data_IF_533883010970
#
_entry.id   IF_533883010970
#
_cell.length_a   1.000
_cell.length_b   1.000
_cell.length_c   1.000
_cell.angle_alpha   90.00
_cell.angle_beta   90.00
_cell.angle_gamma   90.00
#
_symmetry.space_group_name_H-M   'P 1'
#
loop_
_entity.id
_entity.type
_entity.pdbx_description
1 polymer ?
#
# COMPACT_ATOMS: atom_id res chain seq x y z
N UNK A 1 -18.27 15.35 20.54
CA UNK A 1 -16.94 14.84 19.95
C UNK A 1 -16.08 15.99 19.17
N UNK A 2 -14.99 16.16 19.15
CA UNK A 2 -14.27 17.05 18.68
C UNK A 2 -13.60 16.61 17.25
N UNK A 3 -14.38 17.53 16.27
CA UNK A 3 -13.70 17.30 14.82
C UNK A 3 -12.21 16.30 14.62
N UNK A 4 -11.34 17.40 15.42
CA UNK A 4 -10.01 16.59 14.93
C UNK A 4 -9.78 15.15 15.85
N UNK A 5 -10.62 15.04 16.95
CA UNK A 5 -10.55 13.19 17.22
C UNK A 5 -10.88 12.62 16.44
N UNK A 6 -12.36 12.67 15.97
CA UNK A 6 -13.17 12.13 14.65
C UNK A 6 -12.32 12.01 13.41
N UNK A 7 -11.03 12.69 13.42
CA UNK A 7 -10.22 13.03 11.58
C UNK A 7 -8.74 12.18 12.31
N UNK A 8 -8.09 12.21 13.35
CA UNK A 8 -7.72 10.92 14.20
C UNK A 8 -7.79 9.51 14.59
N UNK A 9 -9.30 9.54 14.43
CA UNK A 9 -9.67 7.96 14.38
C UNK A 9 -10.47 7.20 13.04
N UNK A 10 -10.28 8.22 12.26
CA UNK A 10 -10.52 7.60 10.91
C UNK A 10 -9.23 7.99 10.07
N UNK A 11 -7.84 8.40 10.58
CA UNK A 11 -6.77 8.80 10.06
C UNK A 11 -5.91 7.10 10.44
N UNK A 12 -6.18 6.58 11.80
CA UNK A 12 -5.79 5.40 11.95
C UNK A 12 -6.33 4.25 11.11
N UNK A 13 -7.86 4.34 10.59
CA UNK A 13 -8.52 3.53 10.09
C UNK A 13 -8.22 2.80 8.99
N UNK A 14 -7.88 4.28 8.31
CA UNK A 14 -7.40 4.44 6.80
C UNK A 14 -6.09 3.91 6.99
N UNK A 15 -5.27 4.31 7.66
CA UNK A 15 -4.02 3.61 7.80
C UNK A 15 -3.93 1.92 8.34
N UNK A 16 -4.53 1.61 9.01
CA UNK A 16 -4.52 -0.41 8.60
C UNK A 16 -5.17 -0.44 7.60
N UNK A 17 -6.12 0.06 7.10
CA UNK A 17 -6.41 -0.40 5.80
C UNK A 17 -5.54 -0.18 4.88
N UNK A 18 -5.12 0.66 4.33
CA UNK A 18 -3.53 0.94 3.75
C UNK A 18 -2.71 -0.43 3.89
N UNK A 19 -2.11 -0.16 5.24
CA UNK A 19 -1.09 -1.62 5.38
C UNK A 19 -1.96 -2.89 4.95
N UNK A 20 -3.31 -3.10 5.38
CA UNK A 20 -3.41 -4.63 4.39
C UNK A 20 -3.95 -4.62 3.43
N UNK A 21 -3.47 -3.75 2.43
CA UNK A 21 -3.90 -3.65 1.30
C UNK A 21 -2.50 -3.97 0.40
N UNK A 22 -1.61 -3.59 1.18
CA UNK A 22 -0.08 -3.30 1.10
C UNK A 22 0.49 -4.90 1.51
N UNK A 23 -0.08 -5.56 2.81
CA UNK A 23 0.60 -6.88 2.82
C UNK A 23 -0.51 -8.01 1.58
N UNK A 24 -1.59 -7.56 1.38
CA UNK A 24 -2.20 -8.40 0.43
C UNK A 24 -1.29 -8.49 -0.77
N UNK A 25 -1.45 -6.93 -1.25
CA UNK A 25 0.08 -6.99 -2.81
C UNK A 25 1.20 -7.70 -2.82
N UNK A 26 1.60 -7.63 -1.56
CA UNK A 26 3.08 -8.34 -1.03
C UNK A 26 3.13 -9.77 -1.63
N UNK A 27 1.94 -10.35 -0.84
CA UNK A 27 1.91 -12.05 -0.99
C UNK A 27 1.85 -12.31 -2.52
N UNK A 28 1.10 -11.32 -3.03
CA UNK A 28 0.57 -11.38 -4.48
C UNK A 28 1.98 -11.18 -5.44
N UNK A 29 2.72 -10.14 -5.32
CA UNK A 29 4.17 -10.27 -5.79
C UNK A 29 5.13 -11.87 -5.18
N UNK A 30 5.24 -12.22 -4.33
CA UNK A 30 5.67 -13.63 -3.65
C UNK A 30 5.38 -14.77 -4.76
N UNK A 31 3.93 -14.68 -5.07
CA UNK A 31 3.29 -15.66 -5.43
C UNK A 31 3.99 -15.82 -6.85
N UNK A 32 3.48 -14.31 -8.02
CA UNK A 32 3.90 -13.82 -9.21
C UNK A 32 5.69 -14.48 -9.11
N UNK A 33 6.17 -14.13 -8.29
CA UNK A 33 8.14 -14.65 -8.33
C UNK A 33 8.03 -15.87 -8.16
N UNK A 34 7.29 -16.95 -7.17
CA UNK A 34 7.34 -18.32 -7.25
C UNK A 34 7.41 -18.51 -8.58
N UNK A 35 5.96 -18.18 -9.40
CA UNK A 35 5.74 -18.74 -10.44
C UNK A 35 6.65 -18.71 -11.86
N UNK A 36 7.12 -17.39 -11.91
CA UNK A 36 8.30 -17.36 -12.63
C UNK A 36 9.56 -17.92 -12.79
N UNK A 37 9.96 -17.99 -11.39
CA UNK A 37 11.05 -19.19 -11.40
C UNK A 37 10.79 -20.74 -11.43
N UNK A 38 9.25 -21.37 -11.25
CA UNK A 38 8.81 -22.61 -11.26
C UNK A 38 9.06 -22.65 -13.33
N UNK A 39 8.77 -21.78 -14.18
CA UNK A 39 8.74 -22.02 -15.29
C UNK A 39 10.22 -21.37 -15.49
N UNK A 40 11.14 -21.05 -15.17
CA UNK A 40 12.50 -20.75 -15.60
C UNK A 40 13.02 -22.54 -15.44
N UNK A 41 12.94 -22.72 -14.25
CA UNK A 41 13.30 -24.67 -13.71
C UNK A 41 12.62 -25.01 -14.87
N UNK A 42 11.71 -25.22 -15.58
CA UNK A 42 10.99 -25.52 -16.39
C UNK A 42 11.77 -25.78 -17.93
N UNK A 43 12.03 -24.91 -17.85
CA UNK A 43 12.26 -24.01 -19.03
C UNK A 43 13.96 -24.46 -19.36
N UNK A 44 14.83 -24.44 -17.85
CA UNK A 44 16.04 -25.41 -17.66
C UNK A 44 16.10 -26.62 -17.96
N UNK A 45 15.16 -27.65 -17.58
CA UNK A 45 14.82 -28.92 -17.55
C UNK A 45 14.74 -28.90 -19.30
N UNK A 46 14.33 -28.25 -19.90
CA UNK A 46 13.86 -28.60 -21.33
C UNK A 46 15.10 -28.65 -22.36
N UNK A 47 16.00 -27.32 -21.94
CA UNK A 47 16.89 -26.95 -22.17
C UNK A 47 18.23 -28.37 -22.39
N UNK A 48 18.00 -28.35 -20.91
CA UNK A 48 19.34 -29.78 -20.61
C UNK A 48 18.71 -30.98 -21.10
N UNK A 49 17.45 -31.08 -21.43
CA UNK A 49 16.90 -32.66 -22.04
C UNK A 49 17.15 -32.63 -23.30
N UNK A 50 17.17 -31.35 -23.88
CA UNK A 50 18.06 -31.07 -25.41
C UNK A 50 19.15 -31.32 -26.11
N UNK A 51 20.09 -30.55 -25.01
CA UNK A 51 21.58 -30.85 -25.16
C UNK A 51 21.81 -32.34 -25.07
N UNK A 52 21.21 -32.76 -24.21
CA UNK A 52 22.09 -34.54 -23.93
C UNK A 52 21.23 -35.46 -24.57
N UNK A 53 20.06 -35.39 -25.80
CA UNK A 53 19.46 -36.39 -26.28
C UNK A 53 20.79 -37.01 -27.94
N UNK A 54 21.61 -36.14 -27.86
CA UNK A 54 22.69 -37.10 -28.58
C UNK A 54 23.20 -38.60 -28.21
N UNK A 55 23.02 -38.78 -27.19
CA UNK A 55 23.87 -40.25 -26.18
C UNK A 55 23.13 -40.85 -26.27
N UNK A 56 21.77 -41.39 -27.02
CA UNK A 56 21.33 -42.59 -26.23
C UNK A 56 19.51 -42.70 -27.48
N UNK A 57 19.72 -43.27 -28.60
CA UNK A 57 18.57 -43.70 -29.34
C UNK A 57 17.54 -44.33 -28.70
N UNK A 58 17.97 -45.21 -27.70
CA UNK A 58 17.43 -46.37 -27.00
C UNK A 58 15.57 -46.25 -26.48
N UNK A 59 15.64 -44.52 -25.81
CA UNK A 59 14.21 -44.17 -25.08
C UNK A 59 13.46 -43.32 -25.53
N UNK A 60 13.08 -43.77 -27.18
CA UNK A 60 12.15 -42.71 -27.71
C UNK A 60 10.66 -42.24 -26.81
N UNK A 61 10.49 -43.55 -26.40
CA UNK A 61 9.06 -43.38 -26.04
C UNK A 61 8.73 -42.95 -24.34
N UNK A 62 9.80 -43.01 -23.77
CA UNK A 62 9.80 -42.32 -22.60
C UNK A 62 9.73 -40.57 -22.51
N UNK A 63 10.77 -40.66 -23.68
CA UNK A 63 11.22 -38.89 -23.96
C UNK A 63 9.95 -38.12 -24.15
N UNK A 64 8.94 -38.74 -25.20
CA UNK A 64 7.64 -38.56 -25.61
C UNK A 64 6.80 -38.27 -24.10
N UNK A 65 6.67 -39.22 -24.09
CA UNK A 65 5.81 -38.58 -22.29
C UNK A 65 6.52 -37.75 -21.42
N UNK A 66 7.38 -37.63 -21.11
CA UNK A 66 8.31 -36.91 -20.50
C UNK A 66 8.31 -35.46 -20.82
N UNK A 67 8.32 -35.18 -22.02
CA UNK A 67 8.47 -34.02 -23.00
C UNK A 67 6.92 -33.50 -23.10
N UNK A 68 5.63 -34.52 -23.09
CA UNK A 68 4.15 -33.99 -22.92
C UNK A 68 3.84 -33.63 -21.44
N UNK A 69 4.91 -34.40 -20.54
CA UNK A 69 4.64 -33.80 -19.42
C UNK A 69 4.86 -32.83 -19.05
N UNK A 70 6.19 -32.10 -19.71
CA UNK A 70 6.79 -30.68 -19.24
C UNK A 70 5.78 -29.75 -19.58
N UNK A 71 5.53 -30.26 -21.07
CA UNK A 71 4.65 -29.22 -22.08
C UNK A 71 3.27 -28.93 -20.80
N UNK A 72 2.75 -29.76 -20.59
CA UNK A 72 1.24 -29.58 -19.76
C UNK A 72 1.42 -29.09 -18.65
N UNK A 73 2.82 -29.15 -17.76
CA UNK A 73 3.04 -28.49 -16.58
C UNK A 73 3.71 -26.85 -17.05
N UNK A 74 3.98 -26.82 -17.82
CA UNK A 74 4.52 -25.31 -18.28
C UNK A 74 3.15 -24.62 -18.77
N UNK A 75 2.22 -25.17 -19.34
CA UNK A 75 0.73 -24.91 -19.78
C UNK A 75 0.12 -24.11 -18.50
N UNK A 76 0.05 -25.18 -17.37
CA UNK A 76 -0.53 -24.84 -15.99
C UNK A 76 0.06 -23.99 -15.17
N UNK A 77 1.26 -23.53 -15.15
CA UNK A 77 2.03 -22.73 -14.35
C UNK A 77 1.77 -20.91 -15.04
N UNK A 78 1.43 -21.49 -16.81
CA UNK A 78 1.26 -19.97 -17.64
C UNK A 78 -0.06 -19.52 -16.89
N UNK A 79 -0.43 -20.54 -17.02
CA UNK A 79 -2.58 -20.31 -16.75
C UNK A 79 -2.16 -19.32 -15.45
N UNK A 80 -1.57 -20.22 -14.37
CA UNK A 80 -1.77 -19.47 -13.13
C UNK A 80 -1.10 -18.25 -12.66
N UNK A 81 0.21 -17.60 -13.61
CA UNK A 81 0.92 -16.94 -13.85
C UNK A 81 0.27 -15.62 -14.27
N UNK A 82 -0.50 -15.89 -15.34
CA UNK A 82 -1.76 -15.26 -16.25
C UNK A 82 -2.95 -14.79 -15.62
N UNK A 83 -3.24 -15.42 -14.59
CA UNK A 83 -4.52 -15.11 -13.50
C UNK A 83 -3.65 -14.32 -12.38
N UNK A 84 -2.82 -14.75 -11.58
CA UNK A 84 -2.38 -13.38 -10.51
C UNK A 84 -2.00 -12.68 -11.58
N UNK A 85 -1.86 -12.54 -12.87
CA UNK A 85 -1.31 -11.00 -13.47
C UNK A 85 -2.53 -9.90 -13.65
N UNK A 86 -3.91 -11.00 -14.29
CA UNK A 86 -5.23 -10.28 -14.11
C UNK A 86 -5.62 -9.80 -12.71
N UNK A 87 -5.30 -10.50 -11.80
CA UNK A 87 -5.62 -10.00 -10.68
C UNK A 87 -4.52 -8.92 -9.88
N UNK A 88 -3.58 -8.63 -10.47
CA UNK A 88 -2.39 -7.49 -9.83
C UNK A 88 -2.92 -6.45 -10.13
N UNK A 89 -3.41 -6.16 -10.94
CA UNK A 89 -4.05 -4.78 -11.58
C UNK A 89 -5.17 -4.11 -10.89
N UNK A 90 -6.14 -5.05 -10.20
CA UNK A 90 -6.99 -4.75 -8.78
C UNK A 90 -6.04 -4.40 -8.01
N UNK A 91 -5.66 -5.01 -7.15
CA UNK A 91 -4.58 -4.82 -5.92
C UNK A 91 -4.33 -3.35 -6.37
N UNK A 92 -3.29 -3.03 -7.45
CA UNK A 92 -2.74 -2.08 -7.73
C UNK A 92 -3.59 -0.72 -7.36
N UNK A 93 -4.43 -0.88 -7.87
CA UNK A 93 -5.82 0.27 -8.27
C UNK A 93 -6.28 0.50 -6.72
N UNK A 94 -6.33 -1.23 -5.74
CA UNK A 94 -6.68 -0.82 -4.30
C UNK A 94 -5.96 0.19 -3.39
N UNK A 95 -4.32 -0.43 -3.45
CA UNK A 95 -3.06 0.60 -3.22
C UNK A 95 -3.49 1.77 -3.17
N UNK A 96 -3.43 2.11 -4.66
CA UNK A 96 -3.35 3.20 -4.76
C UNK A 96 -4.76 4.06 -4.03
N UNK A 97 -5.74 3.86 -4.33
CA UNK A 97 -7.23 4.46 -3.68
C UNK A 97 -6.94 4.50 -2.40
N UNK A 98 -6.29 3.38 -1.27
CA UNK A 98 -5.60 3.37 0.07
C UNK A 98 -5.19 4.48 0.28
N UNK A 99 -3.93 4.31 -0.20
CA UNK A 99 -3.04 5.93 -0.13
C UNK A 99 -3.74 6.80 -0.28
N UNK A 100 -4.32 7.33 -1.31
CA UNK A 100 -5.11 8.13 -1.66
C UNK A 100 -5.60 8.83 -0.15
N UNK A 101 -6.85 7.88 0.16
CA UNK A 101 -7.37 8.24 1.31
C UNK A 101 -6.31 8.54 2.56
N UNK A 102 -5.41 8.15 2.74
CA UNK A 102 -4.51 8.19 3.68
C UNK A 102 -3.78 9.72 3.23
N UNK A 103 -3.28 9.79 2.43
CA UNK A 103 -2.83 11.55 2.00
C UNK A 103 -4.21 12.41 2.59
N UNK A 104 -5.47 12.10 1.77
CA UNK A 104 -6.58 12.82 1.99
C UNK A 104 -6.77 13.26 3.86
N UNK A 105 -6.77 12.31 4.51
CA UNK A 105 -7.21 12.36 5.49
C UNK A 105 -6.08 12.48 6.61
N UNK A 106 -4.81 12.91 5.93
CA UNK A 106 -3.10 13.77 6.57
C UNK A 106 -3.45 14.92 6.17
N UNK A 107 -3.76 15.99 5.34
CA UNK A 107 -3.94 16.59 4.93
C UNK A 107 -5.36 17.46 5.83
N UNK A 108 -6.65 16.87 5.56
CA UNK A 108 -7.43 17.98 6.55
C UNK A 108 -7.29 17.52 7.82
N UNK A 109 -6.40 16.69 8.56
CA UNK A 109 -6.20 16.50 9.90
C UNK A 109 -5.04 17.87 10.07
N UNK A 110 -4.07 18.08 9.20
CA UNK A 110 -3.18 19.37 9.35
C UNK A 110 -3.76 20.13 9.04
N UNK A 111 -5.06 20.74 8.30
CA UNK A 111 -5.67 21.97 7.55
C UNK A 111 -6.36 22.30 9.07
N UNK A 112 -7.70 21.32 9.79
CA UNK A 112 -8.43 21.45 10.83
C UNK A 112 -7.33 21.63 11.87
N UNK A 113 -5.82 20.98 12.29
CA UNK A 113 -4.98 21.82 13.49
C UNK A 113 -4.74 23.17 13.28
N UNK A 114 -4.56 23.34 12.06
CA UNK A 114 -3.93 24.82 12.07
C UNK A 114 -4.71 25.55 12.09
N UNK A 115 -6.02 25.37 11.62
CA UNK A 115 -7.31 26.21 12.36
C UNK A 115 -7.38 26.35 13.06
N UNK A 116 -7.96 25.34 14.31
CA UNK A 116 -7.75 25.31 15.76
C UNK A 116 -6.71 25.89 16.17
N UNK A 117 -5.59 25.75 15.79
CA UNK A 117 -4.51 27.00 16.50
C UNK A 117 -3.85 27.93 16.25
N UNK A 118 -4.98 28.73 15.19
CA UNK A 118 -4.74 29.94 14.83
C UNK A 118 -6.29 30.62 15.57
N UNK A 119 -7.32 29.66 15.55
CA UNK A 119 -8.25 30.55 16.67
C UNK A 119 -7.91 30.44 17.94
N UNK A 120 -7.41 29.77 18.24
CA UNK A 120 -6.67 30.19 19.90
C UNK A 120 -5.81 30.94 20.11
N UNK A 121 -4.76 31.69 19.08
CA UNK A 121 -4.49 32.09 18.91
C UNK A 121 -4.76 33.83 19.04
N UNK A 122 -5.64 33.76 18.15
CA UNK A 122 -6.91 34.70 17.56
C UNK A 122 -7.38 35.18 19.51
N UNK A 123 -7.88 34.30 20.17
CA UNK A 123 -8.68 34.08 21.22
C UNK A 123 -7.85 34.68 22.01
N UNK A 124 -6.39 34.27 22.45
CA UNK A 124 -5.64 34.34 22.94
C UNK A 124 -5.00 36.24 23.48
N UNK A 125 -4.69 36.35 21.59
CA UNK A 125 -4.46 37.75 21.75
C UNK A 125 -5.45 38.86 22.21
N UNK A 126 -6.68 38.50 21.76
CA UNK A 126 -8.19 39.49 22.17
C UNK A 126 -8.09 39.23 23.68
N UNK A 127 -7.79 38.72 24.73
CA UNK A 127 -8.33 38.44 25.96
C UNK A 127 -6.82 39.21 26.31
N UNK A 128 -5.91 39.08 26.04
CA UNK A 128 -4.76 39.87 26.48
C UNK A 128 -4.61 41.83 26.17
N UNK A 129 -4.66 41.71 25.02
CA UNK A 129 -5.36 42.72 24.67
C UNK A 129 -6.42 43.40 25.34
N UNK A 130 -7.75 42.99 25.87
CA UNK A 130 -8.85 42.99 27.01
C UNK A 130 -8.15 43.52 28.18
N UNK A 131 -7.54 42.33 28.66
CA UNK A 131 -6.84 42.31 29.88
C UNK A 131 -5.78 43.27 30.18
N UNK A 132 -5.02 44.01 29.31
CA UNK A 132 -3.75 44.92 29.58
C UNK A 132 -4.78 46.32 29.32
N UNK A 133 -5.55 46.57 28.24
CA UNK A 133 -7.02 47.74 28.58
C UNK A 133 -7.35 48.09 30.30
N UNK A 134 -8.14 46.89 30.68
CA UNK A 134 -8.51 47.02 31.96
C UNK A 134 -7.30 47.86 32.64
N UNK A 135 -6.10 46.61 32.88
CA UNK A 135 -5.35 47.15 33.49
C UNK A 135 -4.47 48.59 33.67
N UNK A 136 -4.77 48.99 32.55
CA UNK A 136 -4.37 50.93 32.13
C UNK A 136 -5.64 51.99 32.72
N UNK A 137 -6.38 51.11 32.46
CA UNK A 137 -8.08 51.95 33.04
C UNK A 137 -8.22 51.75 34.39
N UNK A 138 -7.85 50.87 35.46
CA UNK A 138 -8.01 50.64 37.03
C UNK A 138 -6.26 51.50 37.43
N UNK A 139 -5.35 51.81 36.75
CA UNK A 139 -4.37 52.82 37.14
C UNK A 139 -4.44 54.43 37.10
N UNK A 140 -5.49 54.30 36.14
CA UNK A 140 -5.88 56.38 35.48
C UNK A 140 -6.66 57.13 36.59
N UNK A 141 -7.70 56.05 37.46
CA UNK A 141 -8.62 55.90 38.46
C UNK A 141 -8.06 55.63 40.21
N UNK A 142 -6.93 56.79 40.39
CA UNK A 142 -7.27 56.90 41.87
C UNK A 142 -7.88 58.08 42.47
N UNK A 143 -8.51 57.67 43.37
CA UNK A 143 -9.63 58.75 44.08
C UNK A 143 -8.61 59.38 45.27
N UNK A 144 -8.68 60.44 45.20
CA UNK A 144 -8.20 61.14 46.33
C UNK A 144 -9.01 60.96 46.99
#
# INVERSE_FOLDING_TARGET
MSVISDLKEMQKLVDVKYRQQQESFARLLIQEDSLRKSLLRVDEHLADSRCNADADQKEIGADILWQAWLGRKKKELNMHLAKVLATKEQHIEQVRKAYGKVRITNALLSDESKKAKQKREKIQLDRTLDSAAAQHFKGAFRPC
#
